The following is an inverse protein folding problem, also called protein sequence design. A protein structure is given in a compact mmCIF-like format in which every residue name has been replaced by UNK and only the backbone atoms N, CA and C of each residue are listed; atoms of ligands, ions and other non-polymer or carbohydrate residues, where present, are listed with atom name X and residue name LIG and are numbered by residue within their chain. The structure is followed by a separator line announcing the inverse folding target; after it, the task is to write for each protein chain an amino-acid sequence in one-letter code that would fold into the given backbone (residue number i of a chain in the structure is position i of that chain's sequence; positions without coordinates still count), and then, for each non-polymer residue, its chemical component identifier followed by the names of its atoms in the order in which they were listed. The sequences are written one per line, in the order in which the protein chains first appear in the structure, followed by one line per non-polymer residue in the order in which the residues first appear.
data_IF_540816578483
#
_entry.id   IF_540816578483
#
_cell.length_a   1.000
_cell.length_b   1.000
_cell.length_c   1.000
_cell.angle_alpha   90.00
_cell.angle_beta   90.00
_cell.angle_gamma   90.00
#
_symmetry.space_group_name_H-M   'P 1'
#
loop_
_entity.id
_entity.type
_entity.pdbx_description
1 polymer ?
#
# COMPACT_ATOMS: atom_id res chain seq x y z
N UNK A 1 1.64 10.14 15.04
CA UNK A 1 1.05 9.75 13.56
C UNK A 1 1.92 8.39 13.49
N UNK A 2 1.46 7.35 13.42
CA UNK A 2 2.03 6.25 13.00
C UNK A 2 1.88 5.60 11.55
N UNK A 3 2.66 6.75 10.97
CA UNK A 3 3.02 6.32 9.41
C UNK A 3 4.58 5.26 9.40
N UNK A 4 4.80 4.44 8.07
CA UNK A 4 5.36 3.67 7.34
C UNK A 4 6.25 3.45 8.91
N UNK A 5 5.35 1.81 9.41
CA UNK A 5 6.27 1.03 10.18
C UNK A 5 7.61 1.26 11.23
N UNK A 6 7.01 2.81 11.65
CA UNK A 6 7.76 3.13 12.53
C UNK A 6 7.68 2.91 14.04
N UNK A 7 8.34 2.20 14.94
CA UNK A 7 8.64 1.89 15.75
C UNK A 7 7.63 0.74 16.00
N UNK A 8 7.35 -0.63 15.34
CA UNK A 8 7.10 -1.48 15.48
C UNK A 8 8.00 -2.41 15.20
N UNK A 9 8.16 -3.36 16.19
CA UNK A 9 8.84 -4.89 16.41
C UNK A 9 8.82 -6.18 16.58
N UNK A 10 8.36 -7.04 15.96
CA UNK A 10 8.34 -8.19 16.10
C UNK A 10 9.34 -9.07 16.98
N UNK A 11 8.42 -9.88 18.35
CA UNK A 11 9.04 -10.54 19.35
C UNK A 11 9.00 -11.56 19.03
N UNK A 12 9.54 -12.49 19.33
CA UNK A 12 9.60 -14.53 19.16
C UNK A 12 9.50 -14.91 20.32
N UNK A 13 10.78 -14.15 21.36
CA UNK A 13 10.99 -14.76 23.01
C UNK A 13 11.14 -13.87 24.06
N UNK A 14 11.06 -14.10 25.30
CA UNK A 14 11.10 -13.11 26.33
C UNK A 14 12.13 -12.50 26.27
N UNK A 15 13.12 -12.94 25.94
CA UNK A 15 14.22 -12.09 25.70
C UNK A 15 14.45 -10.75 25.00
N UNK A 16 14.02 -11.26 23.96
CA UNK A 16 13.87 -9.95 22.79
C UNK A 16 12.59 -9.11 23.44
N UNK A 17 11.52 -9.62 23.77
CA UNK A 17 10.00 -8.88 24.40
C UNK A 17 11.15 -7.71 25.92
N UNK A 18 11.88 -8.17 26.94
CA UNK A 18 12.67 -7.90 27.93
C UNK A 18 13.19 -6.60 27.05
N UNK A 19 14.05 -6.83 26.29
CA UNK A 19 14.61 -5.68 25.47
C UNK A 19 14.16 -4.93 24.22
N UNK A 20 13.13 -5.34 23.69
CA UNK A 20 12.21 -4.49 23.32
C UNK A 20 11.16 -3.62 24.35
N UNK A 21 10.80 -4.04 25.50
CA UNK A 21 10.54 -3.21 26.46
C UNK A 21 11.26 -2.57 27.33
N UNK A 22 12.91 -2.54 27.04
CA UNK A 22 13.63 -1.76 28.23
C UNK A 22 13.97 -0.50 26.91
N UNK A 23 13.51 -0.91 25.86
CA UNK A 23 13.87 0.01 24.32
C UNK A 23 12.32 1.00 24.14
N UNK A 24 11.39 0.66 24.81
CA UNK A 24 9.77 1.19 24.93
C UNK A 24 10.19 2.65 24.37
N UNK A 25 10.77 3.78 24.76
CA UNK A 25 10.83 4.62 24.19
C UNK A 25 11.41 4.62 22.89
N UNK A 26 11.65 4.00 22.40
CA UNK A 26 12.03 3.53 20.81
C UNK A 26 10.60 3.59 20.29
N UNK A 27 9.87 3.01 20.65
CA UNK A 27 8.43 2.40 20.15
C UNK A 27 7.73 3.88 21.00
N UNK A 28 7.69 4.59 21.77
CA UNK A 28 6.74 5.60 22.64
C UNK A 28 7.48 6.87 21.71
N UNK A 29 8.71 7.18 21.42
CA UNK A 29 8.96 8.36 20.61
C UNK A 29 7.98 9.20 19.30
N UNK A 30 7.66 8.13 19.25
CA UNK A 30 6.67 7.89 17.81
C UNK A 30 4.86 8.56 18.19
N UNK A 31 4.90 8.20 19.58
CA UNK A 31 3.42 7.74 19.93
C UNK A 31 3.13 9.13 20.39
N UNK A 32 1.95 10.24 19.96
CA UNK A 32 1.57 11.07 20.71
C UNK A 32 0.87 11.22 21.60
N UNK A 33 0.44 9.53 22.68
CA UNK A 33 -0.34 9.46 24.04
C UNK A 33 0.89 8.96 24.55
N UNK A 34 2.21 8.42 24.28
CA UNK A 34 3.22 7.73 24.91
C UNK A 34 2.84 6.54 25.25
N UNK A 35 2.05 5.50 24.18
CA UNK A 35 1.13 4.29 24.36
C UNK A 35 1.69 3.49 23.33
N UNK A 36 2.13 2.22 23.97
CA UNK A 36 2.52 1.17 23.08
C UNK A 36 1.32 0.24 23.17
N UNK A 37 1.14 -0.71 22.09
CA UNK A 37 0.02 -1.60 22.04
C UNK A 37 1.05 -3.27 21.93
N UNK A 38 0.67 -3.92 22.92
CA UNK A 38 1.08 -5.99 22.93
C UNK A 38 -0.27 -6.24 22.36
N UNK A 39 0.32 -6.82 20.98
CA UNK A 39 -0.94 -7.44 20.17
C UNK A 39 -0.02 -8.82 19.84
N UNK A 40 -0.68 -9.88 19.47
CA UNK A 40 -0.54 -11.57 18.94
C UNK A 40 0.25 -10.99 17.92
N UNK A 41 1.03 -11.58 17.32
CA UNK A 41 1.82 -12.12 15.91
C UNK A 41 0.97 -12.80 14.87
N UNK A 42 0.47 -12.47 14.11
CA UNK A 42 -0.98 -13.39 13.08
C UNK A 42 -0.02 -13.39 11.62
N UNK A 43 0.60 -14.65 12.28
CA UNK A 43 0.94 -15.29 11.03
C UNK A 43 -0.02 -15.62 9.39
N UNK A 44 0.51 -14.81 8.56
CA UNK A 44 -0.41 -14.28 7.32
C UNK A 44 0.17 -15.56 6.13
N UNK A 45 -1.15 -15.89 5.71
CA UNK A 45 -1.32 -16.88 4.37
C UNK A 45 -1.30 -15.94 2.85
N UNK A 46 -0.40 -15.58 2.11
CA UNK A 46 -0.44 -15.24 0.88
C UNK A 46 0.07 -13.64 1.05
N UNK A 47 -0.71 -12.91 -0.07
CA UNK A 47 -0.25 -11.37 0.21
C UNK A 47 -0.75 -10.86 1.43
N UNK A 48 -0.15 -9.74 1.87
CA UNK A 48 -1.06 -8.50 3.07
C UNK A 48 -1.38 -8.00 1.81
N UNK A 49 -3.32 -7.36 2.24
CA UNK A 49 -3.95 -7.09 1.66
C UNK A 49 -3.77 -5.61 1.86
N UNK A 50 -3.85 -4.64 0.85
CA UNK A 50 -4.18 -3.15 1.10
C UNK A 50 -5.10 -2.54 -0.13
N UNK A 51 -5.44 -1.37 -0.19
CA UNK A 51 -6.19 -0.78 -1.08
C UNK A 51 -7.14 0.57 -0.24
N UNK A 52 -7.97 0.82 -1.17
CA UNK A 52 -8.32 2.12 -1.24
C UNK A 52 -10.22 2.06 -1.50
N UNK A 53 -10.83 2.42 -0.12
CA UNK A 53 -12.13 2.33 -0.29
C UNK A 53 -13.00 3.73 -0.35
N UNK A 54 -14.19 4.21 -0.58
CA UNK A 54 -14.97 5.37 -0.51
C UNK A 54 -15.88 4.78 0.83
N UNK A 55 -16.60 6.16 1.51
CA UNK A 55 -17.91 5.77 2.50
C UNK A 55 -18.86 6.78 1.86
N UNK A 56 -19.64 6.90 1.60
CA UNK A 56 -20.63 7.63 1.06
C UNK A 56 -22.31 7.28 1.99
N UNK A 57 -22.40 8.29 2.32
CA UNK A 57 -24.15 8.33 3.41
C UNK A 57 -23.82 6.94 4.48
N UNK A 58 -23.06 7.09 5.07
CA UNK A 58 -22.24 5.73 5.84
C UNK A 58 -22.29 4.71 5.69
N UNK A 59 -22.29 4.23 4.29
CA UNK A 59 -21.78 3.07 3.66
C UNK A 59 -20.89 3.21 2.80
N UNK A 60 -19.92 1.76 2.99
CA UNK A 60 -18.49 1.48 1.48
C UNK A 60 -19.12 1.57 0.31
N UNK A 61 -18.97 2.70 -0.51
CA UNK A 61 -19.58 2.62 -1.99
C UNK A 61 -18.67 2.10 -2.88
N UNK A 62 -17.73 2.18 -2.88
CA UNK A 62 -16.55 1.63 -3.66
C UNK A 62 -15.27 0.58 -2.57
N UNK A 63 -14.95 -0.36 -2.82
CA UNK A 63 -13.82 -1.00 -1.82
C UNK A 63 -12.54 -1.82 -3.26
N UNK A 64 -11.95 -1.22 -3.50
CA UNK A 64 -10.82 -1.80 -4.11
C UNK A 64 -9.43 -2.03 -3.66
N UNK A 65 -9.60 -3.58 -4.05
CA UNK A 65 -8.26 -4.16 -3.20
C UNK A 65 -7.27 -4.79 -4.00
N UNK A 66 -6.49 -4.73 -3.09
CA UNK A 66 -4.79 -4.79 -3.81
C UNK A 66 -4.44 -5.75 -3.36
N UNK A 67 -3.35 -6.56 -4.01
CA UNK A 67 -1.93 -7.39 -2.99
C UNK A 67 -0.79 -6.38 -3.04
N UNK A 68 -0.40 -6.84 -2.15
CA UNK A 68 0.64 -5.90 -1.34
C UNK A 68 2.23 -6.83 -1.29
N UNK A 69 3.16 -6.29 -2.60
CA UNK A 69 4.34 -6.76 -3.17
C UNK A 69 5.35 -6.05 -2.10
N UNK A 70 6.30 -6.97 -1.64
CA UNK A 70 7.85 -6.42 -0.72
C UNK A 70 8.63 -7.13 -1.31
N UNK A 71 10.04 -6.13 -1.41
CA UNK A 71 11.53 -7.04 -1.44
C UNK A 71 11.62 -7.20 -0.54
N UNK A 72 11.78 -9.13 -0.63
CA UNK A 72 12.53 -9.82 0.71
C UNK A 72 14.05 -9.97 1.02
N UNK A 73 14.49 -9.29 -0.36
CA UNK A 73 16.12 -9.06 -0.43
C UNK A 73 16.40 -7.99 0.32
N UNK A 74 15.24 -6.87 0.42
CA UNK A 74 16.08 -5.44 1.30
C UNK A 74 15.09 -5.03 2.38
N UNK A 75 14.02 -4.92 2.15
CA UNK A 75 13.04 -5.26 3.60
C UNK A 75 11.49 -5.55 3.24
N UNK A 76 11.17 -6.91 4.04
CA UNK A 76 9.91 -7.45 4.12
C UNK A 76 9.05 -6.54 4.52
N UNK A 77 9.54 -5.75 5.17
CA UNK A 77 8.15 -4.74 5.83
C UNK A 77 8.10 -3.60 5.03
N UNK A 78 8.76 -2.96 4.32
CA UNK A 78 8.10 -1.87 3.10
C UNK A 78 7.49 -1.75 1.87
N UNK A 79 6.01 -2.23 1.83
CA UNK A 79 6.12 -2.06 0.32
C UNK A 79 6.92 -1.24 -0.57
N UNK A 80 6.69 -2.18 -1.56
CA UNK A 80 7.54 -1.85 -3.38
C UNK A 80 6.28 -1.68 -4.36
N UNK A 81 5.37 -2.22 -4.04
CA UNK A 81 4.15 -2.09 -4.82
C UNK A 81 2.66 -2.74 -4.52
N UNK A 82 1.70 -2.37 -4.89
CA UNK A 82 0.36 -2.74 -5.15
C UNK A 82 -0.61 -2.94 -6.62
N UNK A 83 -0.95 -4.08 -6.44
CA UNK A 83 -1.46 -4.29 -7.83
C UNK A 83 -3.28 -5.12 -7.45
N UNK A 84 -4.00 -4.00 -8.54
CA UNK A 84 -5.29 -4.51 -8.95
C UNK A 84 -5.03 -5.11 -9.68
N UNK A 85 -6.60 -6.02 -9.59
CA UNK A 85 -7.23 -6.65 -8.93
C UNK A 85 -5.96 -7.35 -7.68
N UNK A 86 -6.40 -7.32 -6.57
CA UNK A 86 -6.53 -8.52 -5.57
C UNK A 86 -6.73 -10.42 -6.08
N UNK A 87 -6.07 -10.85 -5.88
CA UNK A 87 -5.89 -12.85 -5.95
C UNK A 87 -7.09 -12.99 -5.09
N UNK A 88 -6.89 -12.98 -4.39
CA UNK A 88 -7.81 -13.56 -2.54
C UNK A 88 -8.91 -14.09 -3.33
N UNK A 89 -9.57 -14.55 -2.54
CA UNK A 89 -10.82 -15.39 -2.39
C UNK A 89 -11.84 -14.97 -2.15
N UNK A 90 -13.13 -14.20 -2.73
CA UNK A 90 -14.18 -12.88 -2.38
C UNK A 90 -14.53 -13.41 -1.00
N UNK A 91 -14.70 -14.30 -0.02
CA UNK A 91 -15.25 -14.76 1.19
C UNK A 91 -14.31 -13.61 1.74
N UNK A 92 -13.00 -13.55 1.79
CA UNK A 92 -12.04 -12.59 2.59
C UNK A 92 -12.67 -11.49 2.44
N UNK A 93 -12.55 -10.93 0.82
CA UNK A 93 -12.79 -9.71 0.50
C UNK A 93 -13.99 -8.77 1.26
N UNK A 94 -15.32 -10.00 1.46
CA UNK A 94 -16.83 -9.42 2.23
C UNK A 94 -16.49 -9.38 3.71
N UNK A 95 -15.58 -10.75 4.00
CA UNK A 95 -15.45 -10.26 5.74
C UNK A 95 -14.43 -8.56 5.76
N UNK A 96 -13.42 -8.85 5.56
CA UNK A 96 -13.09 -7.21 5.54
C UNK A 96 -13.87 -6.04 5.11
N UNK A 97 -14.25 -6.30 3.70
CA UNK A 97 -15.30 -4.84 3.99
C UNK A 97 -16.48 -4.96 4.97
N UNK A 98 -17.27 -5.82 5.76
CA UNK A 98 -17.43 -6.16 6.76
C UNK A 98 -17.48 -5.60 7.75
N UNK A 99 -16.29 -6.12 8.67
CA UNK A 99 -15.33 -5.76 9.80
C UNK A 99 -15.48 -3.79 9.64
N UNK A 100 -15.18 -3.79 8.16
CA UNK A 100 -14.63 -2.35 7.81
C UNK A 100 -15.61 -1.15 7.96
N UNK A 101 -16.95 -1.90 7.71
CA UNK A 101 -17.93 -1.44 7.69
C UNK A 101 -18.84 -1.22 8.92
N UNK A 102 -18.42 -1.95 10.28
CA UNK A 102 -18.57 -1.92 11.52
C UNK A 102 -17.66 -1.21 12.06
N UNK A 103 -16.70 -0.68 11.56
CA UNK A 103 -16.10 0.37 12.53
C UNK A 103 -16.32 1.69 11.95
N UNK A 104 -16.58 1.65 10.57
CA UNK A 104 -17.45 3.57 10.44
C UNK A 104 -18.49 3.76 11.09
N UNK A 105 -19.69 2.36 10.78
CA UNK A 105 -20.69 2.68 11.84
C UNK A 105 -20.76 2.73 13.15
N UNK A 106 -19.28 1.93 13.67
CA UNK A 106 -19.16 2.43 15.60
C UNK A 106 -18.84 3.70 15.42
N UNK A 107 -18.01 4.39 14.48
CA UNK A 107 -17.40 6.02 14.81
C UNK A 107 -18.32 6.79 14.12
N UNK A 108 -19.69 6.88 13.26
CA UNK A 108 -20.55 7.19 13.16
C UNK A 108 -19.47 8.49 11.76
N UNK A 109 -18.91 7.30 11.18
CA UNK A 109 -18.64 8.08 9.61
C UNK A 109 -19.19 8.17 8.28
N UNK A 110 -19.28 9.45 7.91
CA UNK A 110 -20.67 9.58 7.04
C UNK A 110 -19.94 9.57 5.44
N UNK A 111 -18.74 10.37 4.96
CA UNK A 111 -18.51 10.25 4.05
C UNK A 111 -17.17 10.42 4.19
N UNK A 112 -16.46 10.00 2.91
CA UNK A 112 -14.54 10.27 2.59
C UNK A 112 -13.99 9.15 2.32
N UNK A 113 -12.67 9.16 1.54
CA UNK A 113 -12.13 8.13 1.42
C UNK A 113 -11.29 7.98 2.51
N UNK A 114 -11.06 6.10 2.53
CA UNK A 114 -10.06 5.72 3.59
C UNK A 114 -9.00 4.46 2.88
N UNK A 115 -7.99 4.55 3.54
CA UNK A 115 -6.92 3.28 3.18
C UNK A 115 -7.13 2.15 4.14
N UNK A 116 -6.95 1.16 3.56
CA UNK A 116 -6.98 -0.29 4.82
C UNK A 116 -6.11 -1.00 4.10
N UNK A 117 -5.51 -1.54 5.67
CA UNK A 117 -4.57 -2.89 5.29
C UNK A 117 -5.39 -3.96 6.37
N UNK A 118 -5.33 -5.08 5.76
CA UNK A 118 -5.99 -6.71 6.52
C UNK A 118 -4.91 -7.79 5.83
N UNK A 119 -4.45 -8.30 6.62
CA UNK A 119 -4.30 -10.06 6.20
C UNK A 119 -5.20 -11.09 6.63
N UNK A 120 -4.94 -11.93 5.59
CA UNK A 120 -5.94 -13.41 5.66
C UNK A 120 -5.04 -14.30 6.58
N UNK A 121 -4.87 -14.90 7.85
CA UNK A 121 -4.11 -15.75 8.85
C UNK A 121 -4.46 -17.27 8.13
N UNK A 122 -3.32 -17.82 8.66
CA UNK A 122 -3.72 -19.42 8.96
C UNK A 122 -4.57 -19.65 9.87
N UNK A 123 -5.05 -19.44 10.42
CA UNK A 123 -6.53 -19.15 10.88
C UNK A 123 -7.91 -19.17 10.18
N UNK A 124 -7.50 -18.82 8.93
CA UNK A 124 -8.60 -18.83 8.10
C UNK A 124 -9.64 -17.68 8.30
N UNK A 125 -9.25 -15.85 9.01
CA UNK A 125 -9.65 -15.87 9.33
C UNK A 125 -9.02 -13.73 8.87
N UNK A 126 -9.78 -13.14 8.33
CA UNK A 126 -9.39 -11.94 8.36
C UNK A 126 -9.02 -10.92 9.43
N UNK A 127 -8.01 -10.34 9.55
CA UNK A 127 -7.18 -9.28 10.68
C UNK A 127 -6.90 -8.45 10.14
N UNK A 128 -8.27 -7.27 10.06
CA UNK A 128 -7.89 -5.87 10.18
C UNK A 128 -6.47 -5.19 10.91
N UNK A 129 -5.36 -4.53 10.06
CA UNK A 129 -4.34 -4.05 10.35
C UNK A 129 -4.35 -2.35 10.84
N UNK A 130 -5.12 -1.72 9.44
CA UNK A 130 -5.02 -0.10 9.50
C UNK A 130 -6.39 -0.23 8.61
N UNK A 131 -7.08 1.16 9.40
CA UNK A 131 -7.95 1.89 8.53
C UNK A 131 -7.56 3.61 9.02
N UNK A 132 -7.32 3.57 8.05
CA UNK A 132 -6.87 5.59 7.39
C UNK A 132 -7.78 6.18 7.13
N UNK A 133 -8.63 6.88 7.65
CA UNK A 133 -9.87 7.98 6.78
C UNK A 133 -9.13 8.81 5.87
N UNK A 134 -8.38 8.75 5.12
CA UNK A 134 -7.60 9.05 3.89
C UNK A 134 -7.19 8.26 3.01
N UNK A 135 -7.23 8.49 1.57
CA UNK A 135 -6.78 7.59 0.33
C UNK A 135 -5.06 7.21 0.45
N UNK A 136 -5.07 6.87 0.08
CA UNK A 136 -3.76 5.96 0.02
C UNK A 136 -2.49 6.56 -0.47
N UNK A 137 -1.52 5.94 0.38
CA UNK A 137 -0.39 6.69 -0.57
C UNK A 137 0.19 5.69 -1.52
N UNK A 138 1.63 6.37 -2.06
CA UNK A 138 2.25 5.35 -3.18
C UNK A 138 1.38 5.07 -4.50
N UNK A 139 1.29 5.79 -5.23
CA UNK A 139 0.00 5.89 -6.07
C UNK A 139 -1.37 4.84 -6.31
N UNK A 140 -1.55 4.74 -4.88
CA UNK A 140 -3.13 3.69 -5.12
C UNK A 140 -4.05 4.27 -5.11
N UNK A 141 -4.77 5.17 -5.52
CA UNK A 141 -5.65 6.27 -5.82
C UNK A 141 -5.75 6.06 -7.72
N UNK A 142 -4.49 6.48 -7.77
CA UNK A 142 -4.05 6.32 -9.25
C UNK A 142 -3.90 5.25 -10.20
N UNK A 143 -3.53 4.25 -9.45
CA UNK A 143 -3.63 2.73 -9.89
C UNK A 143 -5.17 2.10 -9.95
N UNK A 144 -6.22 2.66 -8.79
CA UNK A 144 -7.20 2.31 -9.04
C UNK A 144 -8.00 3.02 -10.04
N UNK A 145 -7.94 4.18 -10.25
CA UNK A 145 -8.22 5.19 -11.33
C UNK A 145 -7.79 4.72 -12.63
N UNK A 146 -6.88 4.32 -12.92
CA UNK A 146 -6.41 3.61 -14.13
C UNK A 146 -6.91 2.23 -14.73
N UNK A 147 -6.75 1.44 -13.55
CA UNK A 147 -7.88 0.11 -13.04
C UNK A 147 -9.02 -0.19 -13.52
N UNK A 148 -9.55 0.69 -13.01
CA UNK A 148 -11.56 1.01 -12.73
C UNK A 148 -12.20 1.83 -13.31
N UNK A 149 -10.97 3.07 -13.32
CA UNK A 149 -12.10 4.69 -13.53
C UNK A 149 -12.27 4.93 -12.26
N UNK A 150 -12.42 4.43 -11.11
CA UNK A 150 -12.53 5.03 -9.95
C UNK A 150 -12.07 6.11 -9.72
N UNK A 151 -12.15 7.38 -9.84
CA UNK A 151 -11.85 8.46 -9.18
C UNK A 151 -11.80 8.93 -7.67
N UNK A 152 -11.22 8.34 -6.90
CA UNK A 152 -11.07 8.99 -5.59
C UNK A 152 -10.18 10.09 -5.08
N UNK A 153 -9.87 10.93 -6.32
CA UNK A 153 -9.16 12.23 -5.42
C UNK A 153 -10.34 13.11 -5.67
N UNK A 154 -10.68 12.90 -6.84
CA UNK A 154 -12.02 14.17 -7.24
C UNK A 154 -13.38 13.97 -6.38
N UNK A 155 -13.36 12.33 -6.67
CA UNK A 155 -14.33 11.56 -5.42
C UNK A 155 -14.26 12.36 -4.33
N UNK A 156 -13.26 12.86 -3.13
CA UNK A 156 -12.94 13.29 -2.52
C UNK A 156 -12.82 14.61 -2.12
N UNK A 157 -12.49 15.21 -3.29
CA UNK A 157 -12.15 16.92 -3.29
C UNK A 157 -13.86 17.16 -3.43
N UNK A 158 -14.91 17.07 -4.34
CA UNK A 158 -15.76 16.87 -4.66
C UNK A 158 -16.81 16.53 -3.30
N UNK A 159 -16.79 15.76 -2.66
CA UNK A 159 -17.35 15.04 -1.26
C UNK A 159 -17.28 16.33 -0.29
N UNK A 160 -16.01 17.09 0.13
CA UNK A 160 -15.14 17.97 0.57
C UNK A 160 -15.90 19.26 1.04
N UNK A 161 -16.13 19.74 -0.39
CA UNK A 161 -17.44 21.00 -1.03
C UNK A 161 -18.38 21.11 -1.09
N UNK A 162 -18.63 19.83 -0.89
CA UNK A 162 -20.53 19.56 -1.09
C UNK A 162 -20.83 19.91 -2.58
N UNK A 163 -19.83 18.94 -3.07
CA UNK A 163 -20.35 18.87 -5.13
C UNK A 163 -20.90 17.59 -5.26
N UNK A 164 -21.24 17.49 -6.03
CA UNK A 164 -21.81 15.62 -6.77
C UNK A 164 -20.45 14.71 -6.79
N UNK A 165 -20.27 14.07 -6.36
CA UNK A 165 -19.10 13.21 -6.08
C UNK A 165 -19.29 11.69 -6.27
N UNK A 166 -20.64 11.30 -6.43
CA UNK A 166 -20.83 9.77 -6.66
C UNK A 166 -20.85 9.26 -7.76
N UNK A 167 -20.28 9.97 -8.47
CA UNK A 167 -20.24 9.80 -10.03
C UNK A 167 -18.83 8.81 -10.49
N UNK A 168 -18.02 9.73 -9.29
CA UNK A 168 -16.50 9.08 -9.61
C UNK A 168 -15.79 8.10 -8.98
N UNK A 169 -17.68 7.43 -8.37
CA UNK A 169 -17.12 5.85 -7.36
C UNK A 169 -17.81 4.66 -8.27
N UNK A 170 -18.11 4.94 -9.24
CA UNK A 170 -18.43 4.02 -10.19
C UNK A 170 -17.18 3.13 -11.22
N UNK A 171 -17.10 1.74 -10.92
CA UNK A 171 -16.12 1.34 -12.17
C UNK A 171 -16.94 1.97 -13.31
N UNK A 172 -15.76 1.75 -14.36
CA UNK A 172 -16.19 1.93 -16.05
C UNK A 172 -15.69 0.92 -17.19
N UNK A 173 -14.66 0.45 -16.16
CA UNK A 173 -13.76 -0.40 -17.00
C UNK A 173 -13.24 -1.57 -16.01
N UNK A 174 -12.75 -2.69 -16.56
CA UNK A 174 -11.88 -3.69 -15.84
C UNK A 174 -10.30 -3.63 -16.38
N UNK A 175 -9.16 -4.07 -15.67
CA UNK A 175 -8.17 -3.22 -16.37
C UNK A 175 -7.18 -4.31 -15.07
N UNK A 176 -5.66 -4.49 -15.21
CA UNK A 176 -5.17 -5.01 -14.07
C UNK A 176 -3.76 -3.78 -14.52
N UNK A 177 -3.40 -3.64 -13.02
CA UNK A 177 -2.30 -2.73 -12.84
C UNK A 177 -1.80 -2.79 -11.22
N UNK A 178 -0.27 -2.42 -11.05
CA UNK A 178 0.33 -2.10 -10.04
C UNK A 178 0.87 -0.60 -10.19
N UNK A 179 0.88 -0.15 -8.72
CA UNK A 179 1.65 0.53 -8.51
C UNK A 179 3.03 0.29 -8.16
N UNK A 180 4.04 0.99 -8.33
CA UNK A 180 5.52 0.38 -7.95
C UNK A 180 6.33 1.20 -7.62
N UNK A 181 6.62 1.16 -5.83
CA UNK A 181 7.46 2.29 -5.31
C UNK A 181 8.94 2.20 -5.85
N UNK A 182 9.66 3.02 -7.02
CA UNK A 182 10.90 3.49 -7.16
C UNK A 182 11.83 3.81 -6.28
N UNK A 183 12.75 2.76 -6.13
CA UNK A 183 13.28 2.45 -5.23
C UNK A 183 15.05 2.12 -5.87
N UNK A 184 15.94 2.15 -5.20
CA UNK A 184 17.37 1.74 -5.91
C UNK A 184 17.79 0.72 -4.82
N UNK A 185 18.61 -0.77 -5.28
CA UNK A 185 19.70 -1.88 -4.94
C UNK A 185 20.63 -1.32 -3.94
N UNK A 186 21.12 -0.10 -4.42
CA UNK A 186 22.78 0.07 -4.02
C UNK A 186 22.46 1.62 -3.94
N UNK A 187 23.41 1.93 -2.68
CA UNK A 187 23.97 3.36 -2.78
C UNK A 187 24.70 4.10 -3.55
N UNK A 188 24.89 5.44 -3.79
CA UNK A 188 25.52 5.96 -5.12
C UNK A 188 25.03 6.96 -5.59
N UNK A 189 25.93 7.63 -6.72
CA UNK A 189 24.55 8.65 -7.60
C UNK A 189 23.94 8.76 -8.46
N UNK A 190 22.90 8.78 -8.44
CA UNK A 190 21.46 8.56 -9.32
C UNK A 190 22.34 9.46 -10.57
N UNK A 191 22.19 8.23 -11.80
CA UNK A 191 22.16 8.23 -13.00
C UNK A 191 21.23 8.31 -14.22
N UNK A 192 20.30 7.46 -13.54
CA UNK A 192 19.03 7.27 -14.09
C UNK A 192 17.83 5.83 -14.22
N UNK A 193 17.36 5.39 -14.87
CA UNK A 193 16.54 3.79 -14.46
C UNK A 193 16.56 3.70 -15.96
N UNK A 194 16.68 2.44 -15.95
CA UNK A 194 17.10 1.17 -17.11
C UNK A 194 16.10 0.15 -17.36
N UNK A 195 15.13 0.41 -18.16
CA UNK A 195 14.06 -0.37 -18.26
C UNK A 195 14.48 -2.25 -19.11
N UNK A 196 14.35 -3.20 -18.87
CA UNK A 196 14.08 -4.53 -19.04
C UNK A 196 13.17 -4.75 -19.90
N UNK A 197 13.59 -6.12 -20.63
CA UNK A 197 12.08 -6.86 -21.32
C UNK A 197 11.04 -6.11 -21.81
N UNK A 198 11.16 -4.64 -22.45
CA UNK A 198 10.23 -3.24 -22.63
C UNK A 198 8.99 -3.24 -21.88
N UNK A 199 9.50 -3.35 -20.04
CA UNK A 199 8.49 -2.92 -19.31
C UNK A 199 8.19 -1.67 -19.22
N UNK A 200 8.63 -0.69 -19.98
CA UNK A 200 8.49 0.76 -20.14
C UNK A 200 7.50 0.84 -20.78
N UNK A 201 6.93 0.14 -21.83
CA UNK A 201 5.91 0.46 -22.54
C UNK A 201 4.41 0.12 -21.70
N UNK A 202 4.84 -0.36 -21.06
CA UNK A 202 3.51 -0.57 -20.03
C UNK A 202 3.36 -0.07 -18.48
N UNK A 203 4.32 1.18 -18.65
CA UNK A 203 4.62 2.23 -17.39
C UNK A 203 3.62 2.87 -18.56
N UNK A 204 1.92 3.69 -17.68
CA UNK A 204 1.29 4.50 -17.74
C UNK A 204 1.40 5.88 -16.74
N UNK A 205 2.28 5.90 -16.18
CA UNK A 205 2.31 7.18 -15.05
C UNK A 205 3.85 6.71 -14.85
N UNK A 206 4.52 8.10 -14.56
CA UNK A 206 5.88 8.45 -14.01
C UNK A 206 5.84 9.28 -13.44
N UNK A 207 6.18 9.35 -12.01
CA UNK A 207 6.82 10.62 -11.14
C UNK A 207 8.52 10.07 -10.66
N UNK A 208 8.90 11.20 -11.00
CA UNK A 208 10.52 10.60 -9.80
C UNK A 208 10.39 11.96 -9.14
N UNK A 209 11.26 11.65 -8.09
CA UNK A 209 11.76 12.98 -7.22
C UNK A 209 13.12 13.43 -7.22
N UNK A 210 14.01 12.82 -7.51
CA UNK A 210 15.57 12.99 -8.04
C UNK A 210 15.54 13.07 -9.53
N UNK A 211 16.56 13.81 -9.73
CA UNK A 211 17.31 14.70 -10.73
C UNK A 211 19.14 13.68 -10.41
N UNK A 212 19.35 13.57 -11.94
CA UNK A 212 20.80 12.86 -12.13
C UNK A 212 21.66 13.79 -11.31
N UNK A 213 22.92 13.30 -10.81
CA UNK A 213 23.87 13.60 -9.87
C UNK A 213 23.40 13.70 -8.29
N UNK A 214 22.04 13.44 -8.01
CA UNK A 214 21.67 13.57 -6.22
C UNK A 214 21.87 12.27 -5.51
N UNK A 215 22.38 12.16 -4.50
CA UNK A 215 22.40 11.05 -3.97
C UNK A 215 21.09 10.32 -3.68
N UNK A 216 21.47 8.71 -3.69
CA UNK A 216 20.38 7.72 -3.20
C UNK A 216 20.89 6.82 -2.14
N UNK A 217 19.68 6.41 -1.89
CA UNK A 217 20.56 4.88 -0.99
C UNK A 217 19.83 4.04 -1.46
N UNK A 218 20.05 2.90 -1.15
CA UNK A 218 19.65 1.34 -1.17
C UNK A 218 18.64 1.50 -0.28
N UNK A 219 17.33 1.34 -0.63
CA UNK A 219 16.20 0.70 0.04
C UNK A 219 16.00 0.26 1.24
N UNK A 220 15.82 0.94 2.32
CA UNK A 220 15.22 0.24 3.34
C UNK A 220 13.77 0.94 4.12
N UNK A 221 13.81 1.74 4.40
CA UNK A 221 12.94 2.51 4.52
C UNK A 221 11.70 3.25 3.36
N UNK A 222 10.41 3.53 3.51
CA UNK A 222 9.92 4.13 2.15
C UNK A 222 10.48 5.53 2.58
N UNK A 223 10.96 6.35 3.11
CA UNK A 223 12.01 7.31 2.85
C UNK A 223 13.38 7.57 1.76
N UNK A 224 13.58 6.28 1.64
CA UNK A 224 14.46 5.82 0.62
C UNK A 224 13.81 5.66 -0.87
N UNK A 225 12.69 5.93 -1.26
CA UNK A 225 11.67 6.07 -2.37
C UNK A 225 12.14 7.41 -3.28
N UNK A 226 12.45 6.79 -4.51
CA UNK A 226 12.86 7.45 -5.68
C UNK A 226 11.75 8.12 -6.15
N UNK A 227 10.11 7.66 -6.01
CA UNK A 227 9.22 7.74 -7.39
C UNK A 227 8.50 6.72 -7.08
N UNK A 228 7.79 6.98 -8.07
CA UNK A 228 6.42 6.20 -8.10
C UNK A 228 5.94 5.68 -9.78
N UNK A 229 5.76 4.34 -10.11
CA UNK A 229 5.08 4.00 -11.31
C UNK A 229 3.65 3.60 -11.15
N UNK A 230 2.81 4.07 -12.19
CA UNK A 230 1.29 2.83 -12.77
C UNK A 230 2.25 2.14 -13.65
N UNK A 231 1.50 0.72 -13.72
CA UNK A 231 2.17 -0.03 -14.51
C UNK A 231 1.20 -0.94 -14.97
N UNK A 232 0.67 -0.97 -16.00
CA UNK A 232 -0.39 -1.49 -16.78
C UNK A 232 0.19 -2.96 -17.26
N UNK A 233 -1.16 -4.33 -17.02
CA UNK A 233 -0.78 -5.60 -17.31
C UNK A 233 -1.60 -5.77 -18.25
N UNK A 234 -1.73 -7.12 -18.71
CA UNK A 234 -2.52 -7.69 -19.39
C UNK A 234 -3.43 -8.61 -19.32
N UNK A 235 -2.88 -9.08 -18.10
CA UNK A 235 -3.64 -10.15 -17.21
C UNK A 235 -3.09 -10.11 -15.59
N UNK A 236 -3.46 -10.91 -14.54
CA UNK A 236 -3.36 -10.88 -13.30
C UNK A 236 -2.31 -11.53 -13.39
N UNK A 237 -1.93 -12.70 -13.78
CA UNK A 237 -0.81 -13.73 -14.29
C UNK A 237 0.61 -12.88 -14.21
N UNK A 238 0.46 -12.05 -15.25
CA UNK A 238 1.61 -11.23 -16.17
C UNK A 238 2.07 -10.60 -14.82
N UNK A 239 1.03 -10.14 -14.41
CA UNK A 239 1.11 -8.89 -13.47
C UNK A 239 1.80 -9.44 -12.12
N UNK A 240 1.69 -10.20 -11.80
CA UNK A 240 1.95 -11.38 -10.48
C UNK A 240 3.52 -11.67 -10.94
N UNK A 241 3.32 -12.39 -12.22
CA UNK A 241 5.46 -12.94 -12.68
C UNK A 241 6.35 -11.79 -12.68
N UNK A 242 5.87 -10.49 -13.21
CA UNK A 242 6.67 -9.03 -13.34
C UNK A 242 6.72 -8.65 -12.12
N UNK A 243 5.61 -8.14 -11.60
CA UNK A 243 5.84 -7.45 -10.04
C UNK A 243 6.98 -8.46 -8.90
N UNK A 244 6.84 -9.97 -9.15
CA UNK A 244 7.80 -10.73 -8.11
C UNK A 244 9.62 -10.63 -8.49
N UNK A 245 9.75 -10.11 -9.71
CA UNK A 245 10.73 -10.09 -10.12
C UNK A 245 10.95 -8.37 -11.09
N UNK A 246 10.64 -7.54 -10.09
CA UNK A 246 10.15 -6.21 -10.93
C UNK A 246 11.57 -5.37 -10.77
N UNK A 247 12.14 -5.56 -10.07
CA UNK A 247 13.98 -5.20 -9.91
C UNK A 247 14.74 -5.24 -11.09
N UNK A 248 14.46 -6.80 -11.55
CA UNK A 248 15.15 -7.22 -12.78
C UNK A 248 14.55 -6.16 -13.86
N UNK A 249 13.55 -6.03 -14.07
CA UNK A 249 12.91 -5.10 -15.04
C UNK A 249 13.24 -3.54 -15.32
N UNK A 250 13.29 -3.47 -13.67
CA UNK A 250 13.32 -2.10 -13.73
C UNK A 250 14.81 -1.40 -12.59
N UNK A 251 15.41 -0.89 -13.32
CA UNK A 251 17.26 -0.62 -12.38
C UNK A 251 17.43 0.44 -12.12
N UNK A 252 17.43 0.93 -11.16
CA UNK A 252 18.39 2.36 -10.67
C UNK A 252 19.75 2.46 -11.03
N UNK A 253 20.09 3.19 -11.73
CA UNK A 253 21.29 3.32 -12.27
C UNK A 253 22.32 3.83 -11.23
N UNK A 254 23.33 3.80 -10.22
CA UNK A 254 23.83 4.40 -9.61
C UNK A 254 25.46 4.29 -9.96
N UNK A 255 26.65 5.63 -10.21
CA UNK A 255 27.61 5.68 -9.95
C UNK A 255 28.16 5.87 -8.88
#
# INVERSE_FOLDING_TARGET
MLWGSKGVTKVSCDEEFNKAFEDVEDATRYSQTNTCIIENFIQRRGFQIDGDGFISDGKIAFFGVMDQHHNMERNPYAPIGLSYPSIQEEKYRKDAQSQIQLIFDKLGMLFGGFNFEYIIGEDDRVHILEVGPRNGGNLIPDTVQYACGVDMISASICACVGDEYKKFLKPTHEGVASSYVIHSMTSGTFSGIRYHDGIEKQVVYKAIFKREGEQVNSFHVGLDCLGGMVIRFDNVSQMNDEMSRIWDLIEIQTC
#
